data_IF_346001358749
#
_entry.id   IF_346001358749
#
_cell.length_a   1.000
_cell.length_b   1.000
_cell.length_c   1.000
_cell.angle_alpha   90.00
_cell.angle_beta   90.00
_cell.angle_gamma   90.00
#
_symmetry.space_group_name_H-M   'P 1'
#
loop_
_entity.id
_entity.type
_entity.pdbx_description
1 polymer ?
#
# COMPACT_ATOMS: atom_id res chain seq x y z
N UNK A 1 2.88 -10.12 -24.92
CA UNK A 1 2.58 -11.53 -24.91
C UNK A 1 2.03 -11.66 -23.73
N UNK A 2 0.64 -12.01 -22.93
CA UNK A 2 0.37 -12.09 -21.65
C UNK A 2 1.17 -12.72 -20.53
N UNK A 3 1.37 -12.67 -19.76
CA UNK A 3 1.98 -13.54 -18.79
C UNK A 3 0.91 -14.64 -18.22
N UNK A 4 1.38 -16.07 -18.88
CA UNK A 4 0.60 -17.36 -17.97
C UNK A 4 0.63 -17.32 -16.86
N UNK A 5 -0.12 -17.86 -15.90
CA UNK A 5 -0.06 -17.81 -14.36
C UNK A 5 -0.56 -19.85 -14.77
N UNK A 6 0.04 -20.71 -14.07
CA UNK A 6 -0.33 -22.16 -13.72
C UNK A 6 -1.79 -22.40 -13.36
N UNK A 7 -2.57 -23.48 -13.68
CA UNK A 7 -3.89 -23.39 -13.86
C UNK A 7 -4.10 -23.50 -11.95
N UNK A 8 -4.76 -22.71 -11.37
CA UNK A 8 -5.58 -23.12 -10.12
C UNK A 8 -6.10 -21.36 -9.14
N UNK A 9 -6.31 -21.40 -7.92
CA UNK A 9 -6.59 -20.24 -7.66
C UNK A 9 -5.81 -18.97 -7.33
N UNK A 10 -5.40 -17.81 -7.20
CA UNK A 10 -4.78 -17.39 -6.77
C UNK A 10 -5.44 -15.46 -6.21
N UNK A 11 -4.56 -14.76 -5.32
CA UNK A 11 -4.83 -14.12 -4.49
C UNK A 11 -3.96 -12.68 -4.78
N UNK A 12 -4.65 -11.95 -4.49
CA UNK A 12 -3.90 -10.79 -5.18
C UNK A 12 -2.86 -10.23 -3.82
N UNK A 13 -2.02 -11.71 -3.10
CA UNK A 13 -0.92 -10.82 -2.30
C UNK A 13 0.20 -11.33 -3.09
N UNK A 14 1.14 -10.37 -2.77
CA UNK A 14 2.32 -10.75 -3.33
C UNK A 14 3.64 -10.73 -2.19
N UNK A 15 4.51 -11.59 -2.20
CA UNK A 15 5.65 -11.72 -1.17
C UNK A 15 6.72 -10.86 -1.38
N UNK A 16 7.33 -10.15 -0.01
CA UNK A 16 7.83 -8.74 -0.30
C UNK A 16 9.09 -9.38 0.50
N UNK A 17 10.45 -9.45 -0.43
CA UNK A 17 11.54 -9.25 1.00
C UNK A 17 12.45 -8.09 0.53
N UNK A 18 12.72 -7.99 1.90
CA UNK A 18 13.35 -7.06 2.27
C UNK A 18 14.91 -7.61 2.83
N UNK A 19 16.50 -6.97 2.20
CA UNK A 19 17.55 -7.55 2.46
C UNK A 19 17.42 -7.42 4.33
N UNK A 20 17.68 -8.21 4.97
CA UNK A 20 17.58 -8.04 6.65
C UNK A 20 19.11 -7.40 6.48
N UNK A 21 18.81 -6.21 7.09
CA UNK A 21 19.54 -5.61 7.41
C UNK A 21 19.44 -4.88 8.92
N UNK A 22 20.86 -4.36 9.38
CA UNK A 22 21.24 -3.31 10.36
C UNK A 22 21.10 -2.53 9.81
N UNK A 23 20.19 -0.91 10.04
CA UNK A 23 20.27 0.52 9.71
C UNK A 23 20.42 1.20 10.24
N UNK A 24 20.75 2.34 10.26
CA UNK A 24 20.85 3.56 10.73
C UNK A 24 19.05 4.63 10.93
N UNK A 25 19.12 4.49 12.08
CA UNK A 25 18.03 5.62 12.07
C UNK A 25 17.87 6.28 12.93
N UNK A 26 16.62 7.49 13.07
CA UNK A 26 17.21 8.32 13.67
C UNK A 26 15.70 8.30 14.95
N UNK A 27 15.58 8.24 16.17
CA UNK A 27 15.25 7.38 17.45
C UNK A 27 14.67 8.89 18.54
N UNK A 28 14.02 9.12 18.68
CA UNK A 28 12.83 9.99 19.40
C UNK A 28 12.24 9.31 20.72
N UNK A 29 12.00 10.00 22.02
CA UNK A 29 10.91 9.41 23.17
C UNK A 29 9.54 9.95 22.74
N UNK A 30 8.86 9.22 22.21
CA UNK A 30 7.49 9.80 21.90
C UNK A 30 6.59 10.74 22.44
N UNK A 31 7.14 10.56 24.05
CA UNK A 31 5.91 11.26 24.51
C UNK A 31 6.35 13.21 24.86
N UNK A 32 7.85 13.43 23.88
CA UNK A 32 8.34 15.05 23.60
C UNK A 32 7.62 15.16 22.41
N UNK A 33 6.87 14.44 21.22
CA UNK A 33 6.45 14.41 20.28
C UNK A 33 4.86 14.17 20.32
N UNK A 34 4.31 14.84 21.46
CA UNK A 34 2.63 14.47 21.54
C UNK A 34 1.83 14.72 20.09
N UNK A 35 1.94 15.64 19.35
CA UNK A 35 1.70 15.58 17.59
C UNK A 35 2.37 16.19 16.70
N UNK A 36 2.39 14.90 15.86
CA UNK A 36 4.18 15.05 14.82
C UNK A 36 3.25 15.78 14.05
N UNK A 37 2.12 16.45 13.73
CA UNK A 37 1.61 17.61 12.70
C UNK A 37 2.78 18.30 12.37
N UNK A 38 2.87 18.89 13.53
CA UNK A 38 3.87 19.74 13.61
C UNK A 38 5.13 19.58 12.92
N UNK A 39 5.88 18.74 13.57
CA UNK A 39 7.18 18.07 13.10
C UNK A 39 7.29 18.09 11.19
N UNK A 40 6.05 17.29 10.75
CA UNK A 40 5.63 17.42 9.45
C UNK A 40 5.84 18.13 8.73
N UNK A 41 4.96 18.98 9.47
CA UNK A 41 4.83 20.69 8.19
C UNK A 41 6.29 21.14 8.49
N UNK A 42 7.46 21.39 9.31
CA UNK A 42 8.18 21.88 9.43
C UNK A 42 9.11 21.34 8.57
N UNK A 43 8.93 19.73 8.54
CA UNK A 43 9.94 18.82 7.39
C UNK A 43 9.86 19.31 6.27
N UNK A 44 8.76 19.73 5.94
CA UNK A 44 7.91 19.95 4.23
C UNK A 44 8.16 21.09 3.98
N UNK A 45 8.40 22.10 5.07
CA UNK A 45 8.36 23.72 4.74
C UNK A 45 9.78 23.87 4.20
N UNK A 46 10.85 22.91 5.13
CA UNK A 46 11.91 22.70 5.27
C UNK A 46 13.08 22.33 3.98
N UNK A 47 12.01 22.06 3.19
CA UNK A 47 12.04 20.41 1.91
C UNK A 47 12.97 19.36 2.15
N UNK A 48 12.87 19.00 3.24
CA UNK A 48 13.51 17.93 3.20
C UNK A 48 13.19 16.48 2.96
N UNK A 49 13.93 15.54 2.63
CA UNK A 49 13.02 13.82 2.89
C UNK A 49 13.83 12.98 3.87
N UNK A 50 12.12 13.71 4.71
CA UNK A 50 12.35 12.82 6.17
C UNK A 50 11.19 12.05 6.18
N UNK A 51 10.74 11.16 6.59
CA UNK A 51 9.62 10.62 7.62
C UNK A 51 9.81 9.78 8.58
N UNK A 52 8.52 10.51 9.03
CA UNK A 52 8.70 10.34 10.67
C UNK A 52 7.12 9.34 11.34
N UNK A 53 7.70 8.06 11.56
CA UNK A 53 6.75 7.04 12.01
C UNK A 53 6.76 6.58 13.62
N UNK A 54 5.19 6.96 14.54
CA UNK A 54 5.21 6.41 15.51
C UNK A 54 4.25 5.16 15.28
N UNK A 55 4.92 3.70 15.78
CA UNK A 55 4.60 2.81 15.70
C UNK A 55 3.00 3.03 16.65
N UNK A 56 1.85 2.05 16.53
CA UNK A 56 0.68 1.99 17.87
C UNK A 56 1.70 1.37 18.56
N UNK A 57 1.49 1.44 20.26
CA UNK A 57 1.76 0.28 20.99
C UNK A 57 1.01 -1.14 20.58
N UNK A 58 1.25 -2.27 20.98
CA UNK A 58 0.76 -3.13 20.93
C UNK A 58 -0.22 -2.94 22.27
N UNK A 59 -1.69 -3.01 22.17
CA UNK A 59 -2.20 -3.42 23.49
C UNK A 59 -2.01 -4.61 23.32
N UNK A 60 -1.41 -5.35 24.33
CA UNK A 60 -1.46 -6.97 24.79
C UNK A 60 -2.67 -7.45 25.01
N UNK A 61 -3.72 -8.10 24.38
CA UNK A 61 -4.55 -8.60 24.52
C UNK A 61 -5.64 -7.71 24.41
N UNK A 62 -6.59 -8.35 23.31
CA UNK A 62 -8.07 -8.09 23.11
C UNK A 62 -8.52 -8.91 24.33
N UNK A 63 -8.50 -8.01 25.56
CA UNK A 63 -9.67 -8.11 26.84
C UNK A 63 -11.14 -7.44 26.01
N UNK A 64 -11.79 -7.98 26.05
CA UNK A 64 -13.46 -7.59 25.73
C UNK A 64 -14.23 -6.50 26.08
N UNK A 65 -12.87 -5.66 26.58
CA UNK A 65 -13.91 -4.33 27.00
C UNK A 65 -13.53 -2.89 26.32
N UNK A 66 -14.58 -2.22 25.75
CA UNK A 66 -13.83 -1.02 25.20
C UNK A 66 -13.62 -0.06 26.08
N UNK A 67 -11.96 0.34 26.31
CA UNK A 67 -10.94 1.42 26.06
C UNK A 67 -10.87 1.58 24.89
N UNK A 68 -11.50 3.33 24.26
CA UNK A 68 -10.65 4.14 23.16
C UNK A 68 -9.30 4.34 23.65
N UNK A 69 -8.64 3.49 24.57
CA UNK A 69 -7.07 4.80 24.50
C UNK A 69 -6.51 3.75 23.92
N UNK A 70 -6.25 4.24 22.57
CA UNK A 70 -4.60 3.55 21.50
C UNK A 70 -3.49 3.91 22.17
N UNK A 71 -2.69 3.45 22.98
CA UNK A 71 -1.63 3.48 23.52
C UNK A 71 -0.51 3.46 22.46
N UNK A 72 0.17 4.68 22.54
CA UNK A 72 1.22 5.15 21.56
C UNK A 72 2.12 4.49 21.61
N UNK A 73 3.28 3.99 20.86
CA UNK A 73 4.62 3.49 20.73
C UNK A 73 5.43 4.41 21.63
N UNK A 74 6.68 3.92 22.66
CA UNK A 74 7.64 4.59 23.45
C UNK A 74 8.50 5.27 22.66
N UNK A 75 8.91 4.93 21.15
CA UNK A 75 9.53 4.92 20.32
C UNK A 75 8.83 5.87 18.97
N UNK A 76 9.93 6.91 18.78
CA UNK A 76 9.22 7.75 17.37
C UNK A 76 10.67 7.53 16.34
N UNK A 77 10.46 7.22 15.06
CA UNK A 77 11.47 7.19 14.24
C UNK A 77 11.20 8.24 13.36
N UNK A 78 12.54 7.95 12.70
CA UNK A 78 12.90 9.29 11.13
C UNK A 78 13.83 8.61 10.41
N UNK A 79 13.62 8.30 9.26
CA UNK A 79 14.69 7.68 8.39
C UNK A 79 14.20 8.81 6.68
N UNK A 80 15.66 8.78 6.25
CA UNK A 80 15.26 9.25 4.42
C UNK A 80 16.62 10.17 4.53
N UNK A 81 17.09 10.12 3.68
CA UNK A 81 17.93 11.24 2.57
C UNK A 81 18.77 12.49 3.97
N UNK A 82 17.81 12.68 4.37
CA UNK A 82 18.21 14.45 5.38
C UNK A 82 17.80 13.74 6.95
N UNK A 83 17.40 12.47 7.22
CA UNK A 83 17.15 12.05 8.42
C UNK A 83 18.26 12.83 9.80
N UNK A 84 19.42 13.18 9.26
CA UNK A 84 20.52 13.95 10.47
C UNK A 84 19.90 15.16 10.45
N UNK A 85 19.12 15.85 9.98
CA UNK A 85 18.43 17.27 10.51
C UNK A 85 17.94 17.05 11.52
N UNK A 86 17.10 15.79 12.41
CA UNK A 86 16.29 15.28 13.15
C UNK A 86 17.01 15.39 14.57
N UNK A 87 18.50 15.35 14.26
CA UNK A 87 19.47 15.55 15.18
C UNK A 87 19.15 17.14 16.36
N UNK A 88 19.16 17.93 15.12
CA UNK A 88 18.57 19.16 15.79
C UNK A 88 17.26 19.25 16.89
N UNK A 89 16.42 18.22 16.49
CA UNK A 89 14.96 18.35 17.21
C UNK A 89 15.21 16.81 18.23
N UNK A 90 16.15 16.69 18.78
CA UNK A 90 16.47 16.03 20.21
C UNK A 90 16.40 14.19 20.04
N UNK A 91 16.16 13.76 18.51
CA UNK A 91 16.44 12.84 17.93
C UNK A 91 18.11 12.11 18.10
N UNK A 92 18.50 10.85 18.38
CA UNK A 92 19.58 10.03 18.31
C UNK A 92 19.60 9.25 17.52
N UNK A 93 20.58 9.61 16.95
CA UNK A 93 21.35 8.01 16.05
C UNK A 93 21.30 6.96 16.58
N UNK A 94 20.33 5.67 16.37
CA UNK A 94 20.52 4.01 16.88
C UNK A 94 20.20 2.96 15.37
N UNK A 95 21.12 2.30 15.76
CA UNK A 95 21.19 1.48 14.74
C UNK A 95 20.50 0.41 15.01
N UNK A 96 19.64 0.18 14.18
CA UNK A 96 18.56 -1.19 14.26
C UNK A 96 18.32 -1.92 12.98
N UNK A 97 17.85 -3.52 13.75
CA UNK A 97 17.57 -4.30 12.90
C UNK A 97 16.07 -4.17 12.11
N UNK A 98 15.77 -4.10 11.10
CA UNK A 98 14.76 -3.86 10.19
C UNK A 98 13.89 -5.40 10.42
N UNK A 99 14.26 -6.41 10.79
CA UNK A 99 13.28 -7.40 10.83
C UNK A 99 12.38 -7.63 12.65
N UNK A 100 13.32 -6.77 13.53
CA UNK A 100 12.61 -6.52 14.73
C UNK A 100 12.41 -5.72 15.35
N UNK A 101 11.75 -5.02 13.92
CA UNK A 101 10.24 -3.58 14.11
C UNK A 101 10.09 -3.62 13.26
N UNK A 102 8.57 -5.14 13.21
CA UNK A 102 8.28 -5.59 11.41
C UNK A 102 7.02 -4.24 10.92
N UNK A 103 6.79 -3.16 11.98
CA UNK A 103 5.46 -2.10 12.00
C UNK A 103 6.43 -0.89 11.22
N UNK A 104 7.65 -0.69 11.79
CA UNK A 104 8.07 0.13 11.33
C UNK A 104 8.78 -0.08 9.87
N UNK A 105 9.46 -1.41 9.20
CA UNK A 105 9.58 -2.05 8.40
C UNK A 105 8.50 -1.89 7.29
N UNK A 106 7.41 -1.96 7.69
CA UNK A 106 5.89 -1.77 6.45
C UNK A 106 5.96 -0.82 6.27
N UNK A 107 5.93 0.48 7.63
CA UNK A 107 6.01 1.64 7.04
C UNK A 107 7.03 2.36 6.07
N UNK A 108 8.35 1.41 6.21
CA UNK A 108 9.55 1.75 5.40
C UNK A 108 8.96 1.29 3.80
N UNK A 109 8.55 0.17 3.90
CA UNK A 109 8.25 -0.42 2.14
C UNK A 109 7.14 0.57 1.96
N UNK A 110 6.14 0.91 2.53
CA UNK A 110 5.01 1.59 2.22
C UNK A 110 5.24 3.17 1.93
N UNK A 111 6.14 3.95 2.41
CA UNK A 111 6.82 5.01 1.80
C UNK A 111 7.73 4.43 0.46
N UNK A 112 8.48 3.52 0.22
CA UNK A 112 9.15 3.20 -0.70
C UNK A 112 8.47 3.09 -1.57
N UNK A 113 7.46 2.30 -1.96
CA UNK A 113 6.53 1.88 -2.91
C UNK A 113 5.77 3.38 -3.46
N UNK A 114 5.32 4.59 -2.66
CA UNK A 114 4.40 5.23 -2.55
C UNK A 114 5.49 6.83 -3.55
N UNK A 115 6.70 6.44 -3.03
CA UNK A 115 7.97 7.69 -3.83
C UNK A 115 8.00 6.76 -5.39
N UNK A 116 8.10 5.47 -5.48
CA UNK A 116 8.08 4.83 -6.71
C UNK A 116 7.17 5.17 -7.47
N UNK A 117 5.70 4.65 -6.80
CA UNK A 117 4.71 5.20 -7.41
C UNK A 117 4.33 6.53 -8.43
N UNK A 118 4.89 7.64 -7.29
CA UNK A 118 4.59 9.06 -8.10
C UNK A 118 5.43 9.24 -9.03
N UNK A 119 6.80 8.65 -8.99
CA UNK A 119 7.98 8.36 -10.14
C UNK A 119 7.34 7.95 -11.21
N UNK A 120 6.26 6.89 -11.53
CA UNK A 120 5.14 6.28 -12.50
C UNK A 120 4.45 7.31 -12.79
N UNK A 121 4.21 8.10 -12.55
CA UNK A 121 2.78 9.48 -12.79
C UNK A 121 1.77 9.25 -11.95
N UNK A 122 1.49 8.08 -11.01
CA UNK A 122 0.34 7.74 -10.02
C UNK A 122 0.77 8.61 -9.19
N UNK A 123 -0.77 9.50 -8.53
CA UNK A 123 -1.48 10.51 -7.65
C UNK A 123 -1.72 9.33 -6.20
N UNK A 124 -0.84 9.45 -5.20
CA UNK A 124 -1.28 8.82 -4.01
C UNK A 124 -2.22 9.52 -3.20
N UNK A 125 -3.25 8.60 -2.88
CA UNK A 125 -4.07 9.29 -1.61
C UNK A 125 -3.69 8.52 -0.47
N UNK A 126 -2.98 8.72 0.54
CA UNK A 126 -2.74 8.15 1.80
C UNK A 126 -3.99 8.33 2.62
N UNK A 127 -3.86 6.90 3.38
CA UNK A 127 -4.43 6.94 4.12
C UNK A 127 -4.03 5.87 5.41
N UNK A 128 -4.66 5.53 6.83
CA UNK A 128 -4.70 4.82 7.63
C UNK A 128 -4.05 3.52 7.49
N UNK A 129 -2.86 3.24 6.87
CA UNK A 129 -2.33 1.70 6.68
C UNK A 129 -2.95 1.29 5.69
N UNK A 130 -3.37 2.13 4.42
CA UNK A 130 -4.12 1.99 3.42
C UNK A 130 -4.02 2.83 2.41
N UNK A 131 -2.68 2.83 1.33
CA UNK A 131 -2.71 4.08 0.03
C UNK A 131 -3.86 3.55 -1.07
N UNK A 132 -4.10 4.71 -1.78
CA UNK A 132 -4.58 4.55 -3.29
C UNK A 132 -4.05 5.07 -4.06
N UNK A 133 -3.22 4.53 -4.73
CA UNK A 133 -3.12 5.58 -6.02
C UNK A 133 -3.15 4.91 -7.39
N UNK A 134 -3.53 6.67 -8.06
CA UNK A 134 -4.97 7.16 -8.78
C UNK A 134 -3.98 7.25 -10.21
N UNK A 135 -4.24 6.53 -11.33
CA UNK A 135 -4.03 7.02 -12.73
C UNK A 135 -4.44 8.09 -12.82
N UNK A 136 -4.03 8.55 -14.22
CA UNK A 136 -4.47 9.81 -15.16
C UNK A 136 -5.89 8.94 -15.33
N UNK A 137 -7.08 10.37 -15.09
CA UNK A 137 -8.41 9.43 -15.75
C UNK A 137 -8.57 9.11 -17.60
N UNK A 138 -9.50 8.09 -17.53
CA UNK A 138 -9.85 7.88 -19.47
C UNK A 138 -11.41 8.75 -19.33
N UNK A 139 -11.10 9.66 -19.74
CA UNK A 139 -12.43 9.95 -20.65
C UNK A 139 -13.30 9.57 -21.40
N UNK A 140 -14.37 9.60 -21.05
CA UNK A 140 -15.47 9.44 -21.89
C UNK A 140 -16.74 10.25 -22.21
N UNK A 141 -17.92 9.33 -22.66
CA UNK A 141 -19.06 10.76 -23.36
C UNK A 141 -18.68 12.14 -23.74
N UNK A 142 -18.00 11.95 -24.59
CA UNK A 142 -17.48 13.58 -25.43
C UNK A 142 -16.53 14.22 -23.81
N UNK A 143 -15.66 13.24 -23.19
CA UNK A 143 -14.85 14.15 -21.75
C UNK A 143 -15.87 14.65 -20.77
N UNK A 144 -17.44 14.12 -20.87
CA UNK A 144 -18.32 14.84 -20.10
C UNK A 144 -17.89 13.57 -18.29
N UNK A 145 -17.35 12.90 -18.77
CA UNK A 145 -17.28 11.58 -17.55
C UNK A 145 -15.68 10.83 -17.45
N UNK A 146 -15.31 11.61 -16.60
CA UNK A 146 -13.36 10.98 -16.12
C UNK A 146 -13.77 9.49 -15.04
N UNK A 147 -13.03 8.20 -15.70
CA UNK A 147 -13.07 7.26 -14.96
C UNK A 147 -11.48 7.11 -14.56
N UNK A 148 -11.35 7.17 -13.51
CA UNK A 148 -9.86 7.05 -12.74
C UNK A 148 -9.68 5.43 -11.74
N UNK A 149 -8.51 4.72 -12.64
CA UNK A 149 -8.52 3.43 -12.12
C UNK A 149 -7.42 3.96 -11.12
N UNK A 150 -7.32 2.82 -9.94
CA UNK A 150 -6.38 3.08 -8.84
C UNK A 150 -6.30 1.82 -8.41
N UNK A 151 -5.37 1.86 -7.45
CA UNK A 151 -5.04 0.53 -6.92
C UNK A 151 -4.71 0.48 -5.44
N UNK A 152 -5.87 0.00 -4.75
CA UNK A 152 -5.49 -0.13 -2.95
C UNK A 152 -4.58 -0.76 -2.77
N UNK A 153 -3.69 -0.35 -1.79
CA UNK A 153 -2.52 -1.12 -1.64
C UNK A 153 -2.35 -0.92 0.21
N UNK A 154 -1.95 -2.37 1.13
CA UNK A 154 -1.72 -2.26 1.82
C UNK A 154 -0.21 -3.27 2.09
N UNK A 155 -0.02 -2.76 3.31
CA UNK A 155 1.45 -3.85 3.65
C UNK A 155 1.42 -4.39 4.92
N UNK A 156 1.30 -5.88 5.05
CA UNK A 156 1.01 -6.72 6.03
C UNK A 156 2.63 -7.15 6.62
N UNK A 157 2.66 -7.77 7.57
CA UNK A 157 3.61 -8.62 8.05
C UNK A 157 2.93 -10.22 8.55
N UNK A 158 3.51 -11.01 8.47
CA UNK A 158 2.50 -12.57 9.10
C UNK A 158 4.14 -13.35 9.29
N UNK A 159 4.52 -13.61 10.70
CA UNK A 159 5.12 -14.73 11.10
C UNK A 159 4.91 -16.25 10.68
N UNK A 160 5.59 -16.94 10.21
CA UNK A 160 5.44 -18.01 10.05
C UNK A 160 5.68 -18.73 12.12
N UNK A 161 4.68 -19.37 12.18
CA UNK A 161 4.35 -19.92 13.64
C UNK A 161 5.42 -21.16 13.52
N UNK A 162 5.87 -21.73 12.43
CA UNK A 162 6.71 -22.99 12.30
C UNK A 162 8.07 -22.49 12.41
N UNK A 163 8.62 -22.00 10.92
CA UNK A 163 9.73 -21.46 11.02
C UNK A 163 10.08 -20.51 11.59
N UNK A 164 9.50 -19.58 12.50
CA UNK A 164 9.88 -18.25 13.06
C UNK A 164 10.28 -17.61 11.84
N UNK A 165 9.82 -17.19 11.15
CA UNK A 165 10.51 -16.30 9.83
C UNK A 165 9.22 -15.43 9.77
N UNK A 166 9.82 -14.08 9.34
CA UNK A 166 8.56 -12.90 9.29
C UNK A 166 8.54 -12.96 8.06
N UNK A 167 7.60 -12.80 7.73
CA UNK A 167 7.34 -12.13 6.18
C UNK A 167 6.24 -11.07 5.81
N UNK A 168 6.78 -10.28 5.12
CA UNK A 168 6.15 -9.67 4.53
C UNK A 168 5.31 -9.27 3.51
N UNK A 169 3.66 -8.79 3.47
CA UNK A 169 3.48 -9.39 2.14
C UNK A 169 2.68 -7.82 1.69
N UNK A 170 2.45 -7.83 0.45
CA UNK A 170 1.55 -6.57 -0.68
C UNK A 170 0.75 -6.95 -1.05
N UNK A 171 -0.35 -6.69 -0.69
CA UNK A 171 -2.13 -6.89 -0.95
C UNK A 171 -2.23 -5.69 -1.63
N UNK A 172 -2.88 -5.83 -3.11
CA UNK A 172 -3.13 -5.04 -4.34
C UNK A 172 -4.36 -5.29 -4.72
N UNK A 173 -5.52 -4.22 -4.61
CA UNK A 173 -6.72 -4.40 -5.59
C UNK A 173 -7.17 -3.09 -6.28
N UNK A 174 -7.87 -3.23 -7.11
CA UNK A 174 -8.09 -2.48 -7.95
C UNK A 174 -9.33 -1.56 -7.73
N UNK A 175 -9.24 -0.23 -7.91
CA UNK A 175 -10.62 0.63 -7.22
C UNK A 175 -10.64 1.28 -8.44
N UNK A 176 -11.90 1.81 -9.02
CA UNK A 176 -12.49 3.16 -9.28
C UNK A 176 -13.04 4.25 -9.06
N UNK A 177 -12.80 5.47 -9.45
CA UNK A 177 -13.65 6.61 -9.02
C UNK A 177 -14.11 7.61 -10.31
N UNK A 178 -15.47 7.54 -10.15
CA UNK A 178 -15.63 8.17 -11.14
C UNK A 178 -16.31 9.53 -10.71
N UNK A 179 -15.91 10.42 -12.04
CA UNK A 179 -16.60 11.94 -11.43
C UNK A 179 -17.14 12.54 -12.95
N UNK A 180 -17.88 13.89 -13.16
CA UNK A 180 -18.27 14.40 -14.15
C UNK A 180 -16.46 15.02 -14.48
N UNK A 181 -16.95 16.03 -15.70
CA UNK A 181 -15.93 16.84 -16.15
C UNK A 181 -16.15 18.46 -14.98
N UNK A 182 -16.65 18.47 -14.23
CA UNK A 182 -16.25 19.43 -13.42
C UNK A 182 -16.22 19.21 -11.93
N UNK A 183 -15.38 17.62 -11.66
CA UNK A 183 -14.87 17.06 -10.91
C UNK A 183 -15.69 16.16 -9.62
N UNK A 184 -17.40 16.57 -9.82
CA UNK A 184 -18.14 15.60 -9.09
C UNK A 184 -17.96 14.04 -8.97
N UNK A 185 -18.12 13.38 -8.15
CA UNK A 185 -18.32 12.11 -7.85
C UNK A 185 -19.41 11.45 -8.33
N UNK A 186 -19.46 10.93 -9.42
CA UNK A 186 -20.50 10.34 -10.00
C UNK A 186 -20.62 8.57 -9.40
N UNK A 187 -22.11 8.14 -8.88
CA UNK A 187 -22.62 6.89 -8.84
C UNK A 187 -23.54 6.62 -9.83
N UNK A 188 -23.95 5.01 -9.61
CA UNK A 188 -24.08 4.63 -10.93
C UNK A 188 -25.67 5.44 -11.35
N UNK A 189 -26.47 5.35 -10.61
CA UNK A 189 -27.81 6.04 -10.58
C UNK A 189 -27.89 7.65 -11.19
N UNK A 190 -26.21 8.37 -11.17
CA UNK A 190 -26.28 9.61 -11.44
C UNK A 190 -25.93 9.43 -12.93
N UNK A 191 -25.72 8.17 -12.93
CA UNK A 191 -24.84 8.11 -14.30
C UNK A 191 -25.76 7.36 -15.60
N UNK A 192 -26.65 6.86 -15.06
CA UNK A 192 -27.95 6.37 -15.50
C UNK A 192 -28.69 7.63 -16.00
N UNK A 193 -29.11 8.28 -15.02
CA UNK A 193 -30.30 9.42 -15.35
C UNK A 193 -29.69 10.40 -16.20
N UNK A 194 -28.77 10.42 -15.92
CA UNK A 194 -27.76 12.21 -16.75
C UNK A 194 -26.88 11.51 -17.99
N UNK A 195 -26.58 10.16 -18.24
CA UNK A 195 -25.64 10.19 -19.38
C UNK A 195 -26.52 8.57 -20.05
N UNK A 196 -27.25 7.82 -19.63
CA UNK A 196 -28.05 6.46 -20.13
C UNK A 196 -27.24 5.30 -19.68
N UNK A 197 -28.08 4.72 -20.30
CA UNK A 197 -27.77 3.29 -20.32
C UNK A 197 -26.04 2.79 -20.68
N UNK A 198 -26.02 3.18 -22.16
CA UNK A 198 -24.67 2.96 -22.97
C UNK A 198 -23.90 3.40 -22.32
N UNK A 199 -23.73 4.83 -21.50
CA UNK A 199 -22.42 4.99 -21.06
C UNK A 199 -22.53 4.13 -19.62
N UNK A 200 -23.64 3.90 -19.27
CA UNK A 200 -22.72 2.78 -18.00
C UNK A 200 -22.44 1.63 -18.30
N UNK A 201 -23.29 0.75 -19.06
CA UNK A 201 -22.57 -0.54 -19.64
C UNK A 201 -20.85 -0.34 -19.95
N UNK A 202 -20.60 0.94 -20.92
CA UNK A 202 -18.98 1.28 -21.35
C UNK A 202 -18.21 1.63 -19.71
N UNK A 203 -18.55 1.96 -18.47
CA UNK A 203 -17.76 2.11 -17.82
C UNK A 203 -17.77 0.80 -16.82
N UNK A 204 -18.96 0.09 -16.85
CA UNK A 204 -18.95 -1.50 -16.84
C UNK A 204 -18.38 -2.25 -16.86
N UNK A 205 -17.86 -2.01 -18.33
CA UNK A 205 -16.88 -2.64 -19.08
C UNK A 205 -15.46 -2.36 -18.98
N UNK A 206 -14.85 -0.73 -18.73
CA UNK A 206 -13.67 -0.60 -18.19
C UNK A 206 -13.49 -1.04 -16.94
N UNK A 207 -14.49 -1.25 -15.77
CA UNK A 207 -14.11 -1.99 -15.10
C UNK A 207 -14.36 -3.52 -14.92
N UNK A 208 -14.54 -3.83 -16.17
CA UNK A 208 -14.24 -5.27 -16.07
C UNK A 208 -15.67 -6.53 -15.28
N UNK A 209 -16.74 -5.86 -15.15
CA UNK A 209 -17.79 -6.27 -14.48
C UNK A 209 -17.98 -6.84 -15.75
N UNK A 210 -18.86 -6.29 -17.03
CA UNK A 210 -19.12 -6.69 -18.13
C UNK A 210 -17.90 -7.09 -19.24
N UNK A 211 -18.68 -8.08 -19.80
CA UNK A 211 -17.77 -8.52 -20.99
C UNK A 211 -19.38 -7.93 -22.40
N UNK A 212 -18.63 -8.21 -23.62
CA UNK A 212 -19.35 -8.04 -24.82
C UNK A 212 -21.15 -8.65 -25.09
N UNK A 213 -20.74 -10.13 -24.66
CA UNK A 213 -22.01 -10.65 -23.75
C UNK A 213 -22.80 -11.16 -22.33
N UNK A 214 -22.06 -10.16 -21.45
CA UNK A 214 -22.99 -10.09 -20.51
C UNK A 214 -21.88 -9.92 -19.17
N UNK A 215 -22.39 -10.23 -18.24
CA UNK A 215 -21.69 -10.49 -16.84
C UNK A 215 -20.19 -11.19 -16.73
N UNK A 216 -19.01 -10.15 -16.59
CA UNK A 216 -18.23 -11.00 -16.35
C UNK A 216 -17.96 -11.97 -15.11
N UNK A 217 -17.59 -13.35 -15.15
CA UNK A 217 -17.91 -14.54 -14.53
C UNK A 217 -16.33 -14.61 -13.89
N UNK A 218 -15.34 -13.94 -14.49
CA UNK A 218 -14.06 -14.45 -14.28
C UNK A 218 -13.30 -13.03 -13.63
N UNK A 219 -14.42 -11.84 -13.76
CA UNK A 219 -13.67 -10.37 -13.21
C UNK A 219 -12.35 -10.27 -12.71
N UNK A 220 -12.04 -10.99 -11.28
CA UNK A 220 -10.88 -11.19 -10.73
C UNK A 220 -10.03 -11.41 -11.28
N UNK A 221 -10.01 -12.72 -12.06
CA UNK A 221 -9.11 -13.32 -13.05
C UNK A 221 -8.38 -12.11 -13.86
N UNK A 222 -9.60 -11.27 -14.41
CA UNK A 222 -9.36 -10.40 -15.17
C UNK A 222 -8.21 -9.63 -14.79
N UNK A 223 -8.92 -8.78 -13.84
CA UNK A 223 -8.50 -7.69 -12.83
C UNK A 223 -6.93 -7.92 -12.33
N UNK A 224 -6.49 -9.56 -12.18
CA UNK A 224 -5.35 -10.04 -11.48
C UNK A 224 -4.28 -10.03 -12.83
N UNK A 225 -4.27 -10.59 -13.93
CA UNK A 225 -3.86 -10.37 -14.87
C UNK A 225 -3.41 -9.39 -15.99
N UNK A 226 -4.76 -8.60 -15.90
CA UNK A 226 -4.81 -7.08 -16.99
C UNK A 226 -4.00 -6.00 -16.30
N UNK A 227 -4.99 -5.81 -14.87
CA UNK A 227 -4.07 -4.69 -14.51
C UNK A 227 -3.30 -4.82 -12.99
N UNK A 228 -3.27 -5.65 -11.94
CA UNK A 228 -2.81 -5.72 -11.01
C UNK A 228 -1.55 -6.51 -11.07
N UNK A 229 -1.14 -7.48 -11.66
CA UNK A 229 0.12 -7.80 -12.42
C UNK A 229 0.97 -7.38 -13.09
N UNK A 230 0.64 -6.39 -14.27
CA UNK A 230 1.51 -5.28 -14.85
C UNK A 230 1.80 -3.90 -13.57
N UNK A 231 0.91 -3.71 -12.74
CA UNK A 231 1.60 -2.87 -12.15
C UNK A 231 2.39 -3.27 -10.95
N UNK A 232 2.41 -4.70 -10.38
CA UNK A 232 3.16 -4.97 -9.68
C UNK A 232 4.62 -5.23 -9.89
N UNK A 233 4.68 -5.77 -11.74
CA UNK A 233 5.90 -5.51 -12.23
C UNK A 233 7.14 -4.27 -12.53
N UNK A 234 6.39 -3.46 -12.45
CA UNK A 234 6.80 -1.81 -12.59
C UNK A 234 7.51 -1.55 -11.43
N UNK A 235 7.23 -2.04 -10.11
CA UNK A 235 7.37 -1.71 -8.91
C UNK A 235 8.35 -3.23 -7.91
N UNK A 236 8.82 -4.12 -8.73
CA UNK A 236 9.12 -5.00 -8.23
C UNK A 236 10.46 -4.71 -7.46
N UNK A 237 11.28 -3.89 -8.12
CA UNK A 237 12.52 -4.19 -7.31
C UNK A 237 12.44 -2.11 -7.03
N UNK A 238 12.74 -1.72 -5.48
CA UNK A 238 12.81 -0.74 -5.36
C UNK A 238 14.03 -0.82 -4.49
N UNK A 239 14.57 0.59 -4.80
CA UNK A 239 15.92 1.33 -3.53
C UNK A 239 15.33 2.27 -3.11
N UNK A 240 15.87 2.57 -1.58
CA UNK A 240 15.06 3.12 -0.75
C UNK A 240 15.87 3.89 -0.01
N UNK A 241 16.17 5.21 0.01
CA UNK A 241 16.90 5.77 1.11
C UNK A 241 16.11 6.00 2.48
N UNK A 242 17.24 4.83 3.49
CA UNK A 242 16.52 4.86 4.74
C UNK A 242 17.49 5.94 5.73
N UNK A 243 19.00 6.29 5.59
CA UNK A 243 19.72 7.21 5.82
C UNK A 243 20.39 8.56 5.14
N UNK A 244 21.52 9.10 5.36
CA UNK A 244 22.26 9.42 4.67
C UNK A 244 23.11 8.87 3.54
N UNK A 245 23.49 7.73 4.66
CA UNK A 245 24.49 6.85 3.45
C UNK A 245 23.96 5.31 3.69
N UNK A 246 22.58 5.47 3.85
CA UNK A 246 22.25 3.94 3.61
C UNK A 246 20.82 3.90 2.50
N UNK A 247 21.15 2.78 2.21
CA UNK A 247 19.69 2.54 1.40
C UNK A 247 19.28 1.04 1.34
N UNK A 248 17.97 0.96 1.56
CA UNK A 248 17.40 -0.86 1.41
C UNK A 248 16.72 -1.00 0.04
N UNK A 249 17.29 -2.38 -0.33
CA UNK A 249 16.66 -2.60 -1.42
C UNK A 249 15.38 -3.59 -1.10
N UNK A 250 14.33 -3.17 -1.51
CA UNK A 250 12.68 -3.79 -1.57
C UNK A 250 12.68 -4.82 -3.06
N UNK A 251 12.35 -6.03 -2.67
CA UNK A 251 11.82 -7.07 -4.11
C UNK A 251 10.43 -7.22 -3.40
N UNK A 252 9.28 -7.00 -4.94
CA UNK A 252 7.96 -8.00 -4.49
C UNK A 252 8.25 -8.83 -5.33
N UNK A 253 7.60 -10.28 -4.79
CA UNK A 253 7.70 -11.15 -6.08
C UNK A 253 6.34 -10.71 -6.54
N UNK A 254 6.63 -11.01 -8.24
CA UNK A 254 5.18 -10.85 -9.38
C UNK A 254 4.75 -12.02 -9.15
N UNK A 255 5.20 -13.39 -8.60
CA UNK A 255 4.00 -14.24 -8.89
C UNK A 255 3.07 -14.06 -7.41
N UNK A 256 1.85 -13.94 -7.97
CA UNK A 256 1.05 -14.15 -6.47
C UNK A 256 0.57 -15.25 -5.75
N UNK A 257 0.06 -14.90 -4.61
CA UNK A 257 0.35 -16.12 -3.73
C UNK A 257 -1.06 -17.27 -4.33
N UNK A 258 -0.85 -18.57 -4.56
CA UNK A 258 -1.24 -19.41 -4.98
C UNK A 258 -2.28 -20.03 -3.64
N UNK A 259 -3.11 -20.08 -3.74
CA UNK A 259 -4.25 -20.43 -2.92
C UNK A 259 -3.92 -22.59 -3.18
N UNK A 260 -3.47 -23.13 -2.22
CA UNK A 260 -3.76 -24.33 -2.06
C UNK A 260 -5.26 -24.81 -1.53
N UNK A 261 -6.15 -25.51 -2.02
CA UNK A 261 -6.90 -26.17 -1.31
C UNK A 261 -6.60 -27.47 -0.52
N UNK A 262 -6.57 -27.43 0.95
CA UNK A 262 -5.84 -28.31 1.04
C UNK A 262 -6.78 -29.51 1.35
N UNK A 263 -6.27 -30.22 0.72
CA UNK A 263 -6.98 -31.75 0.61
C UNK A 263 -7.25 -32.45 1.70
N UNK A 264 -7.89 -32.16 2.48
CA UNK A 264 -8.52 -33.47 3.92
C UNK A 264 -7.43 -33.26 5.12
N UNK A 265 -7.21 -32.69 5.67
CA UNK A 265 -6.63 -32.36 7.23
C UNK A 265 -7.48 -32.72 8.07
N UNK A 266 -7.18 -34.14 8.75
CA UNK A 266 -7.98 -34.53 9.73
C UNK A 266 -7.68 -33.16 10.62
N UNK A 267 -8.93 -33.18 12.14
CA UNK A 267 -8.34 -32.28 12.52
C UNK A 267 -7.43 -32.86 13.85
N UNK A 268 -5.80 -31.62 13.49
CA UNK A 268 -4.75 -32.38 14.84
C UNK A 268 -5.51 -31.45 15.86
N UNK A 269 -6.12 -31.58 16.80
CA UNK A 269 -6.62 -30.80 17.96
C UNK A 269 -4.86 -31.79 18.56
#
# INVERSE_FOLDING_TARGET
>A
MGRSLDPGYYSNLFKISVTPTDIEIMVAERNRFSDLRHLRTEIKESNKHIFVYAPPEQSEQLTGKGSNLRKVSKNLYGFGRDCSWLAKKEFNLENIHICDEPRLTCYIIRQAICEEVKRLGYQPETGKGRDVYWSEPRLICDSKIKIFTGYDSRIIFLQDPIEKVLNFIFILDVKYKIKDYADTPLNYRNILENFGSSTLKEIRQIQKDLIPTGINKEVSRQRLLEDILPFVERISTITFPVSNSENISIKIDTNPTRILEGVGYEPIW
#
